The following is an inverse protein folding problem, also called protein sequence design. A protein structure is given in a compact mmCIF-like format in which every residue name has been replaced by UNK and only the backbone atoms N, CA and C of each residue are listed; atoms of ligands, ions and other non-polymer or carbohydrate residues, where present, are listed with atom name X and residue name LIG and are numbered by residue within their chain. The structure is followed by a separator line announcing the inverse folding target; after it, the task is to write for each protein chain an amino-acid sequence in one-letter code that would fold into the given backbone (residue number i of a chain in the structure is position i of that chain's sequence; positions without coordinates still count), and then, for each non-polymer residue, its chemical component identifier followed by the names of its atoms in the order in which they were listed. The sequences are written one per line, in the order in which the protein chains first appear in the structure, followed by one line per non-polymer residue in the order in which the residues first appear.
data_IF_002584750032
#
_entry.id   IF_002584750032
#
_cell.length_a   1.000
_cell.length_b   1.000
_cell.length_c   1.000
_cell.angle_alpha   90.00
_cell.angle_beta   90.00
_cell.angle_gamma   90.00
#
_symmetry.space_group_name_H-M   'P 1'
#
loop_
_entity.id
_entity.type
_entity.pdbx_description
1 polymer ?
#
# COMPACT_ATOMS: atom_id res chain seq x y z
N UNK A 1 -1.56 -29.48 15.99
CA UNK A 1 -0.77 -28.32 15.74
C UNK A 1 -0.75 -27.87 14.77
N UNK A 2 -1.71 -27.67 13.42
CA UNK A 2 -0.78 -27.24 12.08
C UNK A 2 -1.77 -26.34 11.94
N UNK A 3 -2.41 -26.05 12.50
CA UNK A 3 -3.59 -24.26 11.80
C UNK A 3 -2.72 -23.22 12.62
N UNK A 4 -2.51 -22.99 13.57
CA UNK A 4 -1.80 -21.98 13.69
C UNK A 4 -0.44 -21.49 13.07
N UNK A 5 0.10 -23.01 12.52
CA UNK A 5 1.08 -22.28 11.61
C UNK A 5 0.92 -21.90 9.94
N UNK A 6 -0.06 -21.77 9.37
CA UNK A 6 -1.10 -21.33 8.38
C UNK A 6 -1.52 -20.31 8.46
N UNK A 7 -2.31 -20.02 9.63
CA UNK A 7 -2.47 -18.75 10.04
C UNK A 7 -1.64 -17.42 9.95
N UNK A 8 -0.34 -17.72 10.69
CA UNK A 8 1.11 -17.01 11.01
C UNK A 8 1.64 -16.89 9.72
N UNK A 9 1.74 -17.43 8.78
CA UNK A 9 1.89 -17.24 7.56
C UNK A 9 1.25 -16.30 6.69
N UNK A 10 0.07 -17.24 6.38
CA UNK A 10 -1.14 -15.91 6.40
C UNK A 10 -0.83 -14.25 6.73
N UNK A 11 -0.86 -14.27 7.79
CA UNK A 11 -0.71 -12.76 8.42
C UNK A 11 0.79 -12.37 7.98
N UNK A 12 1.78 -13.01 7.89
CA UNK A 12 2.76 -12.75 7.29
C UNK A 12 2.80 -11.81 6.25
N UNK A 13 2.10 -12.50 4.62
CA UNK A 13 1.78 -12.93 3.62
C UNK A 13 1.42 -11.27 4.02
N UNK A 14 0.49 -11.33 4.23
CA UNK A 14 -0.12 -9.82 4.49
C UNK A 14 -0.02 -8.75 4.92
N UNK A 15 1.05 -8.69 6.21
CA UNK A 15 1.95 -8.09 5.90
C UNK A 15 3.22 -7.21 4.80
N UNK A 16 3.42 -8.30 4.42
CA UNK A 16 4.56 -8.09 3.24
C UNK A 16 4.15 -7.04 2.13
N UNK A 17 2.53 -7.62 1.84
CA UNK A 17 1.63 -6.77 0.82
C UNK A 17 1.73 -5.33 1.57
N UNK A 18 1.31 -4.98 2.96
CA UNK A 18 1.01 -3.68 3.41
C UNK A 18 2.46 -3.04 3.45
N UNK A 19 3.50 -3.55 3.64
CA UNK A 19 4.94 -2.83 3.39
C UNK A 19 4.99 -2.69 1.80
N UNK A 20 4.98 -3.21 1.18
CA UNK A 20 5.09 -3.35 -0.06
C UNK A 20 4.37 -1.73 -0.99
N UNK A 21 3.00 -1.96 -0.02
CA UNK A 21 2.36 -0.52 -0.74
C UNK A 21 2.14 0.95 0.18
N UNK A 22 3.04 0.86 1.10
CA UNK A 22 3.51 1.63 2.12
C UNK A 22 4.95 2.22 0.59
N UNK A 23 6.04 0.99 0.76
CA UNK A 23 6.60 1.64 -0.45
C UNK A 23 6.40 2.20 -1.55
N UNK A 24 5.08 1.71 -2.44
CA UNK A 24 4.72 1.61 -3.45
C UNK A 24 3.97 3.60 -3.59
N UNK A 25 3.81 3.97 -2.27
CA UNK A 25 2.93 5.41 -2.08
C UNK A 25 4.19 6.43 -1.62
N UNK A 26 5.33 5.75 -1.11
CA UNK A 26 6.42 6.52 -0.89
C UNK A 26 7.48 6.85 -2.28
N UNK A 27 7.11 6.10 -3.43
CA UNK A 27 7.75 6.55 -4.73
C UNK A 27 6.67 7.32 -4.96
N UNK A 28 5.31 7.12 -5.36
CA UNK A 28 4.51 8.29 -5.49
C UNK A 28 4.86 9.70 -5.45
N UNK A 29 5.18 9.75 -4.22
CA UNK A 29 5.24 10.76 -3.69
C UNK A 29 6.51 11.67 -3.74
N UNK A 30 7.45 10.65 -4.30
CA UNK A 30 8.78 11.56 -5.08
C UNK A 30 8.82 11.35 -6.22
N UNK A 31 8.06 11.05 -6.94
CA UNK A 31 7.23 11.36 -8.29
C UNK A 31 6.94 12.68 -8.28
N UNK A 32 5.89 13.02 -7.52
CA UNK A 32 5.64 14.66 -7.19
C UNK A 32 6.19 15.60 -7.07
N UNK A 33 7.58 14.95 -5.98
CA UNK A 33 8.71 16.03 -5.44
C UNK A 33 9.80 16.14 -6.65
N UNK A 34 9.97 15.21 -7.81
CA UNK A 34 10.59 15.56 -8.99
C UNK A 34 9.57 16.05 -10.38
N UNK A 35 8.40 15.92 -9.78
CA UNK A 35 7.83 16.79 -11.14
C UNK A 35 7.94 18.23 -10.99
N UNK A 36 8.51 18.50 -9.47
CA UNK A 36 8.28 20.15 -9.30
C UNK A 36 7.45 20.71 -9.81
N UNK A 37 6.19 20.41 -9.70
CA UNK A 37 4.81 21.09 -10.55
C UNK A 37 4.63 21.45 -11.94
N UNK A 38 6.39 20.86 -12.36
CA UNK A 38 6.13 20.35 -13.98
C UNK A 38 5.37 19.52 -15.03
N UNK A 39 4.44 18.99 -14.18
CA UNK A 39 3.88 18.33 -14.76
C UNK A 39 2.14 18.49 -14.44
N UNK A 40 1.23 18.85 -15.00
CA UNK A 40 -0.28 18.72 -14.79
C UNK A 40 -0.86 17.32 -14.55
N UNK A 41 -0.43 16.58 -14.94
CA UNK A 41 -1.07 15.41 -15.20
C UNK A 41 -1.06 14.23 -13.93
N UNK A 42 0.66 14.77 -13.64
CA UNK A 42 1.27 14.39 -12.45
C UNK A 42 0.34 15.28 -11.07
N UNK A 43 0.17 16.27 -10.66
CA UNK A 43 -0.22 16.98 -9.87
C UNK A 43 -1.64 16.57 -10.26
N UNK A 44 -2.45 15.87 -11.19
CA UNK A 44 -3.81 15.59 -10.99
C UNK A 44 -4.38 14.14 -10.33
N UNK A 45 -3.58 13.28 -11.25
CA UNK A 45 -3.46 12.15 -10.76
C UNK A 45 -2.75 11.16 -9.56
N UNK A 46 -1.93 11.91 -9.33
CA UNK A 46 -1.04 11.46 -8.11
C UNK A 46 -1.99 11.13 -6.77
N UNK A 47 -2.65 12.32 -6.62
CA UNK A 47 -3.59 12.06 -5.53
C UNK A 47 -4.90 11.20 -5.63
N UNK A 48 -4.88 11.01 -6.80
CA UNK A 48 -5.79 9.68 -6.67
C UNK A 48 -5.29 8.63 -6.61
N UNK A 49 -4.02 8.01 -7.22
CA UNK A 49 -3.31 6.54 -7.29
C UNK A 49 -3.48 6.41 -5.84
N UNK A 50 -2.43 7.58 -4.81
CA UNK A 50 -2.21 7.37 -3.52
C UNK A 50 -3.26 6.79 -3.17
N UNK A 51 -4.50 7.75 -2.89
CA UNK A 51 -5.77 7.59 -2.37
C UNK A 51 -6.40 5.78 -2.38
N UNK A 52 -5.99 5.69 -3.79
CA UNK A 52 -6.30 4.16 -4.91
C UNK A 52 -5.53 2.90 -3.71
N UNK A 53 -4.24 3.17 -3.78
CA UNK A 53 -3.28 2.25 -2.54
C UNK A 53 -3.34 2.52 -1.26
N UNK A 54 -3.88 3.63 -0.92
CA UNK A 54 -4.52 3.47 0.34
C UNK A 54 -5.33 2.71 0.92
N UNK A 55 -6.78 2.89 0.13
CA UNK A 55 -7.92 2.00 -0.27
C UNK A 55 -7.47 0.69 0.30
N UNK A 56 -6.65 -0.19 -0.71
CA UNK A 56 -5.96 -1.40 -0.88
C UNK A 56 -5.63 -1.66 0.48
N UNK A 57 -4.50 -0.41 0.77
CA UNK A 57 -4.40 -0.77 1.98
C UNK A 57 -4.70 -1.13 3.59
N UNK A 58 -5.75 -0.80 3.10
CA UNK A 58 -6.98 -0.75 4.23
C UNK A 58 -7.77 -1.98 4.01
N UNK A 59 -7.90 -2.41 3.02
CA UNK A 59 -8.56 -3.58 3.23
C UNK A 59 -7.83 -4.79 3.85
N UNK A 60 -6.10 -4.75 3.61
CA UNK A 60 -5.32 -5.96 3.59
C UNK A 60 -4.72 -5.90 5.34
N UNK A 61 -4.92 -4.54 5.54
CA UNK A 61 -4.87 -4.47 7.15
C UNK A 61 -5.72 -4.48 7.97
N UNK A 62 -7.19 -4.74 7.57
CA UNK A 62 -8.64 -5.51 8.56
C UNK A 62 -8.38 -6.90 7.97
N UNK A 63 -8.14 -7.35 7.08
CA UNK A 63 -8.27 -8.77 6.59
C UNK A 63 -6.58 -9.40 8.30
N UNK A 64 -5.73 -9.06 8.03
CA UNK A 64 -4.48 -8.70 9.03
C UNK A 64 -5.36 -8.88 10.61
N UNK A 65 -6.54 -7.88 10.84
CA UNK A 65 -6.78 -8.21 12.19
C UNK A 65 -8.11 -9.11 11.94
N UNK A 66 -8.75 -9.55 11.46
CA UNK A 66 -9.39 -10.43 11.49
C UNK A 66 -8.85 -12.10 10.85
N UNK A 67 -8.04 -12.36 10.74
CA UNK A 67 -6.99 -13.94 10.90
C UNK A 67 -6.42 -14.00 11.79
#
# INVERSE_FOLDING_TARGET
MTQRSTRNRLRGQVQAVVNDLDRAMEHLRNVDLYADGGSDKITKELPKLVAMLSGIKDIFVRWRSEL
#
